data_IF_849386404661
#
_entry.id   IF_849386404661
#
_cell.length_a   1.000
_cell.length_b   1.000
_cell.length_c   1.000
_cell.angle_alpha   90.00
_cell.angle_beta   90.00
_cell.angle_gamma   90.00
#
_symmetry.space_group_name_H-M   'P 1'
#
loop_
_entity.id
_entity.type
_entity.pdbx_description
1 polymer ?
#
# COMPACT_ATOMS: atom_id res chain seq x y z
N UNK A 1 -17.52 -1.44 13.69
CA UNK A 1 -17.23 -0.75 12.06
C UNK A 1 -17.78 0.94 12.31
N UNK A 2 -17.38 2.01 12.34
CA UNK A 2 -18.21 3.46 12.30
C UNK A 2 -18.03 3.12 10.93
N UNK A 3 -18.58 3.11 9.78
CA UNK A 3 -18.75 3.46 8.13
C UNK A 3 -19.55 5.05 8.40
N UNK A 4 -19.06 6.18 7.60
CA UNK A 4 -19.68 6.85 6.87
C UNK A 4 -20.98 6.48 6.21
N UNK A 5 -22.49 6.62 6.28
CA UNK A 5 -23.44 6.84 5.33
C UNK A 5 -23.02 7.66 4.04
N UNK A 6 -22.97 7.63 2.90
CA UNK A 6 -22.13 8.64 2.32
C UNK A 6 -23.00 9.18 1.58
N UNK A 7 -22.76 10.31 1.22
CA UNK A 7 -23.52 11.39 0.69
C UNK A 7 -23.99 11.14 -0.93
N UNK A 8 -24.78 11.66 -1.78
CA UNK A 8 -24.85 11.40 -3.26
C UNK A 8 -23.86 11.89 -4.09
N UNK A 9 -23.42 11.10 -5.64
CA UNK A 9 -22.37 11.58 -6.21
C UNK A 9 -23.18 12.42 -6.51
N UNK A 10 -23.32 14.06 -6.65
CA UNK A 10 -22.95 14.86 -7.73
C UNK A 10 -22.51 15.32 -8.87
N UNK A 11 -21.93 15.06 -8.81
CA UNK A 11 -20.77 15.29 -9.95
C UNK A 11 -20.99 13.91 -11.23
N UNK A 12 -21.46 14.22 -12.25
CA UNK A 12 -22.12 13.43 -13.12
C UNK A 12 -22.34 14.23 -14.65
N UNK A 13 -21.70 13.49 -15.69
CA UNK A 13 -22.13 13.83 -16.92
C UNK A 13 -22.87 13.01 -17.86
N UNK A 14 -23.40 12.99 -18.51
CA UNK A 14 -24.20 12.23 -19.53
C UNK A 14 -23.38 12.28 -20.94
N UNK A 15 -23.21 10.60 -21.33
CA UNK A 15 -22.32 10.94 -22.68
C UNK A 15 -23.30 11.47 -23.58
N UNK A 16 -22.82 12.40 -24.45
CA UNK A 16 -23.59 12.78 -25.95
C UNK A 16 -22.73 12.22 -26.98
N UNK A 17 -24.01 12.14 -27.86
CA UNK A 17 -23.39 11.25 -28.89
C UNK A 17 -23.12 10.33 -29.66
N UNK A 18 -23.21 9.36 -28.33
CA UNK A 18 -22.73 7.93 -28.46
C UNK A 18 -23.38 7.09 -28.92
N UNK A 19 -23.00 5.97 -29.35
CA UNK A 19 -24.12 4.82 -29.89
C UNK A 19 -24.91 4.15 -28.71
N UNK A 20 -24.31 3.98 -27.52
CA UNK A 20 -24.91 3.33 -26.37
C UNK A 20 -25.18 4.74 -25.34
N UNK A 21 -25.64 5.15 -24.60
CA UNK A 21 -26.15 5.77 -23.95
C UNK A 21 -25.19 5.57 -22.45
N UNK A 22 -23.89 6.14 -21.83
CA UNK A 22 -23.88 5.98 -20.45
C UNK A 22 -23.70 7.58 -19.97
N UNK A 23 -23.88 7.65 -18.26
CA UNK A 23 -23.50 8.63 -17.18
C UNK A 23 -21.99 8.12 -16.91
N UNK A 24 -21.12 9.76 -16.93
CA UNK A 24 -19.87 9.57 -15.94
C UNK A 24 -19.97 9.86 -14.86
N UNK A 25 -19.61 9.11 -13.64
CA UNK A 25 -19.90 9.85 -12.21
C UNK A 25 -18.47 10.07 -11.81
N UNK A 26 -18.16 11.16 -10.84
CA UNK A 26 -16.66 11.34 -10.69
C UNK A 26 -17.26 12.01 -9.25
N UNK A 27 -16.31 11.13 -7.90
CA UNK A 27 -15.91 11.51 -6.82
C UNK A 27 -14.56 11.72 -6.41
N UNK A 28 -14.35 13.01 -6.06
CA UNK A 28 -12.94 13.51 -5.09
C UNK A 28 -13.02 13.08 -4.04
N UNK A 29 -12.08 12.02 -3.52
CA UNK A 29 -12.14 11.92 -1.96
C UNK A 29 -10.61 12.00 -1.50
N UNK A 30 -10.24 12.35 -0.27
CA UNK A 30 -11.09 12.71 0.54
C UNK A 30 -12.35 14.53 0.25
N UNK A 31 -13.26 14.53 0.60
CA UNK A 31 -14.29 15.62 0.20
C UNK A 31 -14.64 16.16 1.61
N UNK A 32 -15.10 17.22 1.63
CA UNK A 32 -15.88 18.24 2.86
C UNK A 32 -16.92 17.26 3.31
N UNK A 33 -17.74 16.22 2.84
CA UNK A 33 -18.23 15.30 3.41
C UNK A 33 -17.79 14.17 3.78
N UNK A 34 -16.61 13.73 3.33
CA UNK A 34 -15.90 12.00 3.84
C UNK A 34 -14.74 12.49 3.88
N UNK A 35 -14.33 12.57 5.41
CA UNK A 35 -12.86 12.66 5.85
C UNK A 35 -12.50 11.50 6.73
N UNK A 36 -11.88 10.72 6.73
CA UNK A 36 -11.18 9.64 7.08
C UNK A 36 -10.41 10.32 8.09
N UNK A 37 -10.30 10.50 9.43
CA UNK A 37 -9.84 10.60 10.65
C UNK A 37 -8.80 10.03 11.61
N UNK A 38 -8.85 8.48 10.66
CA UNK A 38 -7.76 7.45 11.41
C UNK A 38 -7.22 6.77 10.43
N UNK A 39 -5.86 6.94 10.37
CA UNK A 39 -5.10 5.41 9.67
C UNK A 39 -6.01 4.06 9.97
N UNK A 40 -5.39 3.92 8.90
CA UNK A 40 -6.53 2.18 8.30
C UNK A 40 -7.02 1.96 7.00
N UNK A 41 -6.86 0.70 7.27
CA UNK A 41 -7.58 -0.07 5.67
C UNK A 41 -8.88 0.32 5.61
N UNK A 42 -9.52 0.67 4.57
CA UNK A 42 -10.51 1.33 4.01
C UNK A 42 -11.04 0.81 3.15
N UNK A 43 -12.68 0.28 2.94
CA UNK A 43 -13.39 0.20 1.57
C UNK A 43 -14.41 1.42 1.39
N UNK A 44 -14.44 2.08 0.24
CA UNK A 44 -15.22 2.98 -0.40
C UNK A 44 -16.13 2.18 -0.78
N UNK A 45 -17.96 2.07 -0.91
CA UNK A 45 -18.54 1.24 -1.69
C UNK A 45 -19.79 2.46 -2.40
N UNK A 46 -20.02 2.19 -3.08
CA UNK A 46 -21.07 3.03 -4.35
C UNK A 46 -21.94 1.63 -4.55
N UNK A 47 -23.15 2.54 -4.39
CA UNK A 47 -24.32 1.79 -4.37
C UNK A 47 -25.99 2.42 -4.79
N UNK A 48 -26.61 1.85 -4.93
CA UNK A 48 -27.55 2.48 -5.64
C UNK A 48 -28.43 3.33 -4.51
N UNK A 49 -28.75 4.55 -4.38
CA UNK A 49 -29.65 5.36 -3.44
C UNK A 49 -30.74 4.96 -3.20
N UNK A 50 -31.70 4.38 -4.23
CA UNK A 50 -32.72 4.03 -4.03
C UNK A 50 -32.98 2.22 -3.09
N UNK A 51 -31.81 1.62 -3.21
CA UNK A 51 -31.19 0.40 -2.88
C UNK A 51 -29.96 0.18 -2.53
N UNK A 52 -29.40 0.52 -1.24
CA UNK A 52 -28.50 0.36 -0.59
C UNK A 52 -27.87 -1.14 -0.57
N UNK A 53 -28.70 -2.21 -0.71
CA UNK A 53 -27.92 -3.21 -0.99
C UNK A 53 -27.92 -3.71 -2.22
N UNK A 54 -27.74 -3.04 -3.52
CA UNK A 54 -27.45 -2.81 -4.37
C UNK A 54 -25.99 -2.15 -4.53
N UNK A 55 -25.07 -3.05 -4.57
CA UNK A 55 -23.41 -1.97 -4.64
C UNK A 55 -23.12 -2.15 -6.03
N UNK A 56 -22.73 -1.24 -6.74
CA UNK A 56 -22.07 -0.81 -8.12
C UNK A 56 -20.99 -1.14 -7.73
N UNK A 57 -20.28 -0.95 -6.59
CA UNK A 57 -18.51 -0.71 -6.91
C UNK A 57 -18.15 -1.25 -6.02
N UNK A 58 -16.75 -1.61 -5.47
CA UNK A 58 -16.18 -1.37 -4.21
C UNK A 58 -14.74 -1.08 -4.46
N UNK A 59 -14.13 0.10 -3.70
CA UNK A 59 -12.54 -0.16 -3.97
C UNK A 59 -11.83 -0.06 -2.61
N UNK A 60 -10.89 -0.85 -2.08
CA UNK A 60 -10.42 -0.54 -1.25
C UNK A 60 -8.90 0.28 -1.44
N UNK A 61 -8.79 1.09 -0.16
CA UNK A 61 -7.83 1.62 -0.21
C UNK A 61 -7.24 1.85 1.40
N UNK A 62 -6.09 2.79 1.93
CA UNK A 62 -5.29 2.54 3.00
C UNK A 62 -5.12 4.00 3.43
N UNK A 63 -5.29 4.40 4.18
CA UNK A 63 -4.51 6.14 4.82
C UNK A 63 -3.56 5.18 5.85
N UNK A 64 -2.35 5.83 5.79
CA UNK A 64 -1.83 5.90 6.64
C UNK A 64 -0.59 7.16 7.28
N UNK A 65 -0.09 7.06 8.40
CA UNK A 65 0.65 8.13 9.11
C UNK A 65 1.88 8.07 8.95
N UNK A 66 3.21 8.85 8.17
CA UNK A 66 4.12 8.74 7.88
C UNK A 66 5.04 8.85 8.82
N UNK A 67 5.16 8.34 9.71
CA UNK A 67 5.74 8.26 11.09
C UNK A 67 7.13 7.45 11.37
N UNK A 68 7.33 6.99 10.17
CA UNK A 68 9.03 6.40 9.90
C UNK A 68 8.72 6.79 7.95
N UNK A 69 10.47 6.46 8.02
CA UNK A 69 10.95 6.58 6.65
C UNK A 69 11.57 5.66 5.92
N UNK A 70 11.30 5.10 4.92
CA UNK A 70 11.74 3.74 4.39
C UNK A 70 13.20 4.31 3.45
N UNK A 71 14.05 4.02 3.23
CA UNK A 71 15.09 3.88 2.49
C UNK A 71 15.51 2.35 1.69
N UNK A 72 15.15 1.94 0.40
CA UNK A 72 15.15 1.20 -0.26
C UNK A 72 16.13 1.01 -0.97
N UNK A 73 17.34 -0.25 -1.46
CA UNK A 73 17.97 -0.15 -2.43
C UNK A 73 17.77 -1.26 -3.07
N UNK A 74 17.71 -1.48 -4.35
CA UNK A 74 17.83 -2.91 -5.23
C UNK A 74 19.15 -2.94 -5.84
N UNK A 75 19.63 -3.79 -5.84
CA UNK A 75 20.93 -4.76 -6.79
C UNK A 75 20.71 -6.02 -7.39
N UNK A 76 21.50 -6.03 -8.69
CA UNK A 76 21.11 -6.87 -9.59
C UNK A 76 22.72 -7.58 -8.95
N UNK A 77 23.32 -7.34 -8.08
CA UNK A 77 24.44 -8.20 -7.73
C UNK A 77 24.08 -8.73 -5.96
N UNK A 78 23.45 -9.96 -5.87
CA UNK A 78 22.70 -11.07 -5.30
C UNK A 78 23.21 -11.64 -4.75
N UNK A 79 23.53 -12.28 -3.69
CA UNK A 79 23.92 -13.39 -2.56
C UNK A 79 24.16 -14.55 -3.90
N UNK A 80 23.30 -14.82 -4.80
CA UNK A 80 22.73 -16.46 -5.13
C UNK A 80 23.95 -15.93 -6.66
N UNK A 81 23.61 -14.57 -7.28
CA UNK A 81 23.93 -14.56 -8.51
C UNK A 81 24.53 -13.05 -8.45
N UNK A 82 24.84 -12.70 -10.04
CA UNK A 82 25.63 -11.71 -10.10
C UNK A 82 24.80 -11.06 -11.41
N UNK A 83 24.47 -9.98 -11.78
CA UNK A 83 24.01 -9.11 -12.68
C UNK A 83 23.26 -10.11 -13.60
N UNK A 84 22.53 -11.42 -13.25
CA UNK A 84 22.18 -12.61 -14.58
C UNK A 84 20.26 -12.30 -14.09
N UNK A 85 20.22 -13.05 -13.18
CA UNK A 85 18.13 -13.32 -13.33
C UNK A 85 17.34 -12.63 -12.18
N UNK A 86 18.25 -12.51 -11.17
CA UNK A 86 18.09 -12.03 -10.00
C UNK A 86 18.17 -10.47 -9.49
N UNK A 87 17.06 -9.92 -8.61
CA UNK A 87 17.62 -8.68 -7.86
C UNK A 87 17.63 -8.84 -6.20
N UNK A 88 18.19 -8.05 -5.64
CA UNK A 88 18.30 -8.61 -4.07
C UNK A 88 17.84 -7.37 -3.55
N UNK A 89 16.80 -6.97 -2.46
CA UNK A 89 16.61 -5.86 -1.53
C UNK A 89 17.10 -5.97 -0.76
N UNK A 90 17.85 -4.51 -0.37
CA UNK A 90 18.11 -4.18 0.92
C UNK A 90 17.09 -2.78 1.33
N UNK A 91 16.76 -2.76 2.28
CA UNK A 91 16.30 -1.30 3.04
C UNK A 91 16.67 -1.06 4.36
N UNK A 92 16.35 0.23 4.85
CA UNK A 92 16.54 0.57 6.21
C UNK A 92 15.06 1.55 6.94
N UNK A 93 15.28 1.48 7.85
CA UNK A 93 13.74 1.75 8.38
C UNK A 93 14.48 3.55 9.09
N UNK A 94 14.09 4.32 9.20
CA UNK A 94 14.57 5.40 9.65
C UNK A 94 13.59 5.62 10.83
N UNK A 95 13.69 5.65 12.38
CA UNK A 95 12.46 5.82 13.10
C UNK A 95 12.64 6.61 14.19
N UNK A 96 13.75 7.64 14.03
CA UNK A 96 13.98 8.68 14.49
C UNK A 96 13.11 9.66 15.06
N UNK A 97 11.83 9.53 14.97
CA UNK A 97 11.00 10.90 15.36
C UNK A 97 9.63 9.42 15.78
N UNK A 98 9.55 8.36 15.97
CA UNK A 98 8.82 7.32 16.45
C UNK A 98 9.99 6.63 16.95
N UNK A 99 9.89 6.28 18.24
CA UNK A 99 10.76 5.19 19.06
C UNK A 99 9.89 4.09 18.93
N UNK A 100 10.99 2.65 18.15
CA UNK A 100 10.59 1.72 18.24
C UNK A 100 11.08 0.53 19.71
N UNK A 101 10.24 0.36 20.40
CA UNK A 101 11.19 -0.52 21.86
C UNK A 101 11.34 -1.83 21.26
N UNK A 102 10.57 -2.83 20.46
CA UNK A 102 10.64 -4.03 19.84
C UNK A 102 10.25 -4.40 18.47
N UNK A 103 11.77 -3.73 17.67
CA UNK A 103 11.37 -3.94 16.37
C UNK A 103 11.14 -5.23 15.78
N UNK A 104 11.78 -6.31 16.06
CA UNK A 104 11.02 -7.85 16.23
C UNK A 104 9.69 -8.30 15.91
N UNK A 105 8.54 -7.69 16.75
CA UNK A 105 7.64 -7.75 17.32
C UNK A 105 6.67 -6.78 16.56
N UNK A 106 6.97 -5.87 16.98
CA UNK A 106 6.19 -4.90 16.30
C UNK A 106 5.98 -4.22 15.13
N UNK A 107 7.39 -4.01 14.43
CA UNK A 107 7.26 -4.02 12.76
C UNK A 107 6.69 -5.36 11.97
N UNK A 108 5.36 -4.93 11.14
CA UNK A 108 5.15 -5.96 10.75
C UNK A 108 5.44 -5.42 8.81
N UNK A 109 6.13 -5.94 8.33
CA UNK A 109 7.21 -5.52 7.24
C UNK A 109 6.14 -6.74 6.25
N UNK A 110 6.09 -5.75 4.95
CA UNK A 110 5.55 -6.76 3.73
C UNK A 110 6.61 -5.94 2.79
N UNK A 111 7.15 -7.06 2.01
CA UNK A 111 7.84 -6.93 0.68
C UNK A 111 7.07 -7.31 -0.45
N UNK A 112 6.78 -6.53 -1.77
CA UNK A 112 6.28 -7.30 -2.73
C UNK A 112 6.90 -6.82 -4.11
N UNK A 113 6.61 -7.63 -4.77
CA UNK A 113 7.22 -7.49 -6.72
C UNK A 113 6.07 -7.35 -6.99
N UNK A 114 5.82 -6.43 -8.35
CA UNK A 114 5.10 -5.97 -8.72
C UNK A 114 3.76 -5.74 -8.56
N UNK A 115 3.17 -5.07 -7.20
CA UNK A 115 2.14 -5.06 -6.23
C UNK A 115 1.47 -6.47 -6.33
N UNK A 116 2.04 -7.15 -6.22
CA UNK A 116 1.67 -9.07 -6.08
C UNK A 116 1.59 -8.91 -4.22
N UNK A 117 0.38 -9.47 -3.72
CA UNK A 117 0.35 -10.58 -2.52
C UNK A 117 0.51 -11.38 -2.44
N UNK A 118 0.28 -12.77 -3.58
CA UNK A 118 0.78 -13.88 -3.27
C UNK A 118 2.21 -13.88 -3.82
N UNK A 119 2.98 -13.25 -3.68
CA UNK A 119 4.40 -13.27 -3.57
C UNK A 119 5.24 -12.29 -2.32
N UNK A 120 3.85 -12.14 -1.52
CA UNK A 120 4.63 -11.18 -0.54
C UNK A 120 5.81 -11.69 0.61
N UNK A 121 6.93 -11.46 0.30
CA UNK A 121 7.85 -11.33 1.36
C UNK A 121 7.45 -10.91 3.14
N UNK A 122 7.11 -11.57 4.09
CA UNK A 122 6.57 -11.40 5.28
C UNK A 122 7.59 -11.63 6.44
N UNK A 123 7.63 -12.20 7.62
CA UNK A 123 7.85 -12.11 8.92
C UNK A 123 9.20 -11.96 8.71
N UNK A 124 9.91 -11.01 8.14
CA UNK A 124 11.48 -10.54 8.12
C UNK A 124 11.83 -9.95 9.19
N UNK A 125 13.13 -10.23 9.38
CA UNK A 125 13.93 -9.99 10.86
C UNK A 125 14.89 -9.26 10.33
N UNK A 126 15.21 -8.42 11.34
CA UNK A 126 16.29 -7.25 10.98
C UNK A 126 17.54 -7.73 11.43
N UNK A 127 18.34 -7.26 10.42
CA UNK A 127 19.72 -7.50 10.61
C UNK A 127 20.67 -7.01 11.58
N UNK A 128 20.26 -5.58 11.79
CA UNK A 128 20.81 -4.32 12.41
C UNK A 128 19.77 -3.75 13.23
N UNK A 129 19.93 -3.18 14.46
CA UNK A 129 19.22 -2.09 15.21
C UNK A 129 19.97 -1.44 15.62
N UNK A 130 20.15 -0.33 15.32
CA UNK A 130 20.60 1.14 16.23
C UNK A 130 19.40 1.94 16.55
N UNK A 131 19.52 2.82 17.65
CA UNK A 131 18.57 4.17 18.08
C UNK A 131 17.43 4.24 17.22
N UNK A 132 18.12 4.93 16.05
CA UNK A 132 17.27 5.44 14.84
C UNK A 132 17.29 4.95 13.83
N UNK A 133 17.89 3.87 13.50
CA UNK A 133 17.75 2.77 12.36
C UNK A 133 17.55 1.69 12.02
N UNK A 134 16.51 1.29 11.66
CA UNK A 134 16.43 -0.79 11.83
C UNK A 134 16.72 -1.07 10.25
N UNK A 135 18.00 -2.01 10.13
CA UNK A 135 18.04 -2.24 8.69
C UNK A 135 17.92 -3.69 8.36
N UNK A 136 17.88 -4.07 7.02
CA UNK A 136 17.02 -5.34 6.27
C UNK A 136 17.78 -5.57 5.32
N UNK A 137 18.63 -5.80 5.68
CA UNK A 137 20.23 -6.17 4.59
C UNK A 137 20.45 -7.98 4.49
N UNK A 138 21.26 -8.08 3.11
CA UNK A 138 21.85 -9.75 3.46
C UNK A 138 20.56 -10.90 3.33
N UNK A 139 19.83 -10.24 3.23
CA UNK A 139 18.31 -11.26 3.18
C UNK A 139 17.80 -12.15 2.01
N UNK A 140 18.38 -13.34 2.08
CA UNK A 140 17.67 -13.85 0.73
C UNK A 140 16.66 -14.10 0.67
N UNK A 141 15.54 -13.94 1.68
CA UNK A 141 14.66 -14.56 1.69
C UNK A 141 13.67 -13.33 0.71
N UNK A 142 14.61 -11.71 0.08
CA UNK A 142 14.70 -10.56 -0.45
C UNK A 142 15.33 -10.74 -2.03
N UNK A 143 15.66 -11.54 -2.46
CA UNK A 143 15.59 -11.69 -3.68
C UNK A 143 14.79 -12.10 -4.46
N UNK A 144 14.39 -11.58 -5.44
CA UNK A 144 13.45 -11.59 -6.31
C UNK A 144 14.08 -11.56 -8.06
N UNK A 145 13.24 -12.96 -9.09
CA UNK A 145 13.67 -12.59 -10.10
C UNK A 145 13.21 -11.25 -10.91
N UNK A 146 14.37 -10.92 -11.68
CA UNK A 146 14.58 -9.85 -12.36
C UNK A 146 13.41 -9.36 -13.16
N UNK A 147 12.64 -9.03 -12.48
CA UNK A 147 11.29 -8.40 -12.91
C UNK A 147 10.79 -6.79 -12.43
N UNK A 148 10.77 -6.02 -12.77
CA UNK A 148 10.87 -4.53 -12.60
C UNK A 148 10.01 -3.54 -11.43
N UNK A 149 9.62 -4.24 -10.71
CA UNK A 149 8.73 -3.33 -9.68
C UNK A 149 8.94 -3.40 -8.21
N UNK A 150 10.11 -3.34 -7.06
CA UNK A 150 9.63 -3.79 -5.69
C UNK A 150 9.08 -2.59 -5.38
N UNK A 151 7.73 -2.94 -3.78
CA UNK A 151 7.71 -2.11 -3.21
C UNK A 151 7.59 -2.33 -1.79
N UNK A 152 8.39 -1.90 -0.79
CA UNK A 152 8.46 -2.24 0.67
C UNK A 152 7.19 -1.53 1.72
N UNK A 153 6.24 -2.11 1.89
CA UNK A 153 5.20 -1.62 2.92
C UNK A 153 5.89 -1.44 4.10
N UNK A 154 5.06 -0.85 4.88
CA UNK A 154 4.93 -1.18 6.55
C UNK A 154 3.53 -0.87 6.91
N UNK A 155 3.25 -1.71 7.80
CA UNK A 155 2.12 -1.41 8.65
C UNK A 155 2.31 -1.52 9.85
#
# INVERSE_FOLDING_TARGET
MNGFQGSTIEDFANAMGTTVQYTNYRLLFPNDDIQPKVSGNYALQVYNEDDPSQIVFTACFSIFEPMVSVVATVSGNTDIDTNQSHQQVSFAINNKNFPITYPQTDLKIWVYQNNRRDNAVTGLQPMTILENQISYTNNQNLIFPQETNIAVWNF
#
